data_IF_107996409547
#
_entry.id   IF_107996409547
#
_cell.length_a   1.000
_cell.length_b   1.000
_cell.length_c   1.000
_cell.angle_alpha   90.00
_cell.angle_beta   90.00
_cell.angle_gamma   90.00
#
_symmetry.space_group_name_H-M   'P 1'
#
loop_
_entity.id
_entity.type
_entity.pdbx_description
1 polymer ?
#
# COMPACT_ATOMS: atom_id res chain seq x y z
N UNK A 1 -4.38 -10.02 -16.21
CA UNK A 1 -4.44 -9.01 -16.34
C UNK A 1 -3.96 -7.87 -17.51
N UNK A 2 -4.55 -7.03 -17.66
CA UNK A 2 -4.31 -6.21 -18.86
C UNK A 2 -4.62 -4.96 -18.13
N UNK A 3 -2.94 -4.33 -18.62
CA UNK A 3 -3.14 -2.90 -17.76
C UNK A 3 -3.58 -1.78 -18.45
N UNK A 4 -4.62 -0.67 -18.45
CA UNK A 4 -5.30 0.08 -19.01
C UNK A 4 -4.27 0.87 -19.79
N UNK A 5 -4.56 0.89 -21.45
CA UNK A 5 -3.42 1.71 -22.00
C UNK A 5 -3.17 3.55 -22.03
N UNK A 6 -4.41 4.12 -21.10
CA UNK A 6 -4.94 5.22 -20.65
C UNK A 6 -3.76 5.86 -19.49
N UNK A 7 -3.26 4.82 -19.41
CA UNK A 7 -2.70 5.46 -18.04
C UNK A 7 -0.88 4.97 -18.18
N UNK A 8 -0.39 6.33 -17.95
CA UNK A 8 1.27 6.22 -17.96
C UNK A 8 1.89 5.65 -16.55
N UNK A 9 2.22 4.53 -16.75
CA UNK A 9 2.80 3.46 -15.60
C UNK A 9 4.67 3.76 -15.98
N UNK A 10 4.91 4.06 -16.85
CA UNK A 10 6.62 4.39 -16.87
C UNK A 10 7.78 5.16 -15.81
N UNK A 11 6.45 5.91 -14.90
CA UNK A 11 6.85 6.47 -13.70
C UNK A 11 6.60 5.89 -12.58
N UNK A 12 5.59 5.04 -12.71
CA UNK A 12 4.91 4.81 -11.80
C UNK A 12 5.80 3.74 -10.76
N UNK A 13 5.57 3.97 -9.02
CA UNK A 13 6.73 3.01 -8.41
C UNK A 13 5.57 1.87 -8.18
N UNK A 14 6.66 0.71 -8.25
CA UNK A 14 6.19 -0.68 -8.19
C UNK A 14 6.17 -1.11 -6.57
N UNK A 15 5.31 -2.31 -6.50
CA UNK A 15 4.70 -2.51 -5.58
C UNK A 15 4.56 -3.97 -5.90
N UNK A 16 5.53 -5.04 -4.15
CA UNK A 16 5.91 -6.67 -4.99
C UNK A 16 4.63 -7.02 -4.44
N UNK A 17 3.93 -7.68 -4.46
CA UNK A 17 2.59 -8.59 -3.87
C UNK A 17 2.81 -10.06 -4.50
N UNK A 18 3.09 -10.83 -3.25
CA UNK A 18 3.22 -12.42 -3.88
C UNK A 18 4.37 -13.03 -5.12
N UNK A 19 5.32 -12.84 -5.08
CA UNK A 19 6.39 -12.55 -5.83
C UNK A 19 6.07 -11.73 -7.34
N UNK A 20 4.70 -10.73 -7.10
CA UNK A 20 4.42 -10.42 -8.68
C UNK A 20 4.80 -9.01 -8.38
N UNK A 21 4.91 -8.19 -9.73
CA UNK A 21 4.97 -6.76 -9.46
C UNK A 21 3.94 -5.99 -10.10
N UNK A 22 3.56 -4.87 -9.66
CA UNK A 22 2.35 -3.78 -9.46
C UNK A 22 2.54 -2.62 -9.52
N UNK A 23 2.48 -2.13 -10.95
CA UNK A 23 3.09 -0.38 -11.00
C UNK A 23 1.15 0.31 -10.22
N UNK A 24 1.84 1.25 -9.14
CA UNK A 24 0.87 1.87 -8.52
C UNK A 24 1.00 3.47 -9.13
N UNK A 25 0.13 3.49 -10.19
CA UNK A 25 0.40 5.07 -10.78
C UNK A 25 -0.35 6.15 -9.75
N UNK A 26 0.13 7.06 -10.07
CA UNK A 26 -0.89 8.51 -9.25
C UNK A 26 -2.36 7.95 -8.62
N UNK A 27 -2.67 8.70 -7.57
CA UNK A 27 -4.31 8.46 -7.16
C UNK A 27 -5.09 8.95 -7.85
N UNK A 28 -6.17 8.63 -8.76
CA UNK A 28 -7.35 9.67 -9.05
C UNK A 28 -7.89 9.90 -7.62
N UNK A 29 -8.82 10.88 -8.10
CA UNK A 29 -9.80 11.92 -7.18
C UNK A 29 -11.12 10.71 -6.51
N UNK A 30 -11.01 9.37 -7.43
CA UNK A 30 -11.44 8.82 -7.19
C UNK A 30 -11.49 7.75 -6.12
N UNK A 31 -10.21 7.27 -6.30
CA UNK A 31 -9.52 6.32 -5.35
C UNK A 31 -8.95 7.19 -4.08
N UNK A 32 -8.32 8.29 -4.14
CA UNK A 32 -8.10 9.28 -3.11
C UNK A 32 -9.31 9.35 -1.63
N UNK A 33 -10.23 9.35 -2.49
CA UNK A 33 -11.76 9.40 -1.43
C UNK A 33 -11.51 8.08 -0.66
N UNK A 34 -11.12 6.83 -0.95
CA UNK A 34 -11.14 5.59 -0.60
C UNK A 34 -9.71 5.71 0.45
N UNK A 35 -8.33 5.34 -0.12
CA UNK A 35 -7.41 5.86 0.31
C UNK A 35 -6.97 6.56 1.73
N UNK A 36 -7.11 7.80 0.98
CA UNK A 36 -6.86 9.22 2.55
C UNK A 36 -7.56 8.53 3.68
N UNK A 37 -8.88 8.23 3.51
CA UNK A 37 -9.49 8.00 4.74
C UNK A 37 -8.95 6.85 5.21
N UNK A 38 -8.67 5.81 4.71
CA UNK A 38 -8.34 4.37 4.85
C UNK A 38 -6.87 4.47 6.18
N UNK A 39 -5.77 5.28 4.69
CA UNK A 39 -4.59 5.44 5.35
C UNK A 39 -4.53 6.61 7.15
N UNK A 40 -5.76 7.50 6.87
CA UNK A 40 -5.71 8.05 8.03
C UNK A 40 -5.45 7.57 9.37
N UNK A 41 -7.16 6.10 9.00
CA UNK A 41 -7.54 5.40 10.62
C UNK A 41 -6.06 4.15 10.59
N UNK A 42 -5.39 4.16 9.14
CA UNK A 42 -4.58 2.64 9.66
C UNK A 42 -2.88 3.23 10.33
N UNK A 43 -2.84 4.75 9.82
CA UNK A 43 -1.47 4.72 10.03
C UNK A 43 -0.77 4.81 11.58
N UNK A 44 -2.10 5.47 12.67
CA UNK A 44 -1.53 5.52 14.06
C UNK A 44 -1.42 4.21 14.55
N UNK A 45 -2.19 3.39 13.70
CA UNK A 45 -2.35 2.17 14.73
C UNK A 45 -1.07 0.87 14.00
N UNK A 46 -0.47 1.23 12.91
CA UNK A 46 0.23 0.72 11.98
C UNK A 46 2.10 1.00 12.78
N UNK A 47 1.91 2.62 13.00
CA UNK A 47 2.76 3.61 13.97
C UNK A 47 3.08 2.82 15.31
N UNK A 48 2.01 2.89 16.02
CA UNK A 48 1.83 1.93 17.72
C UNK A 48 2.34 0.68 17.40
N UNK A 49 1.97 0.07 16.74
CA UNK A 49 2.47 -1.71 16.36
C UNK A 49 3.99 -1.62 16.06
N UNK A 50 4.65 -0.92 15.20
CA UNK A 50 5.48 -0.72 14.64
C UNK A 50 6.72 0.01 15.90
N UNK A 51 6.18 0.48 16.90
CA UNK A 51 6.79 1.03 18.25
C UNK A 51 7.22 0.21 18.98
N UNK A 52 5.79 -0.71 19.05
CA UNK A 52 6.69 -1.90 19.92
C UNK A 52 7.11 -3.08 19.37
N UNK A 53 7.41 -3.24 18.37
CA UNK A 53 8.00 -4.61 17.74
C UNK A 53 8.77 -4.13 16.74
N UNK A 54 9.18 -3.46 16.35
CA UNK A 54 9.97 -2.81 15.03
C UNK A 54 9.33 -3.25 13.89
N UNK A 55 9.50 -2.22 12.63
CA UNK A 55 9.34 -2.14 11.20
C UNK A 55 9.49 -3.85 10.53
N UNK A 56 8.35 -4.25 10.42
CA UNK A 56 8.59 -5.46 9.57
C UNK A 56 8.60 -7.19 10.26
N UNK A 57 8.83 -6.85 11.49
CA UNK A 57 8.26 -7.35 12.36
C UNK A 57 7.07 -8.93 11.94
N UNK A 58 7.19 -10.09 11.54
CA UNK A 58 5.82 -10.94 11.53
C UNK A 58 5.00 -10.83 12.59
N UNK A 59 5.13 -10.41 13.81
CA UNK A 59 4.71 -10.05 15.24
C UNK A 59 3.20 -9.26 14.97
N UNK A 60 3.75 -7.92 13.84
CA UNK A 60 3.00 -6.71 14.03
C UNK A 60 1.53 -7.73 13.05
N UNK A 61 1.62 -8.44 12.23
CA UNK A 61 0.07 -8.59 11.71
C UNK A 61 -1.13 -9.46 12.62
N UNK A 62 -0.03 -10.09 13.81
CA UNK A 62 -1.08 -10.65 15.31
C UNK A 62 -1.50 -9.67 15.89
N UNK A 63 -0.85 -8.45 15.80
CA UNK A 63 -1.52 -7.44 16.27
C UNK A 63 -2.67 -6.12 16.13
N UNK A 64 -3.12 -6.84 14.81
CA UNK A 64 -3.96 -5.82 13.77
C UNK A 64 -5.64 -6.86 13.94
N UNK A 65 -6.43 -5.55 14.07
CA UNK A 65 -7.53 -6.30 14.27
C UNK A 65 -8.23 -6.80 12.97
N UNK A 66 -8.76 -7.43 12.67
CA UNK A 66 -9.95 -7.79 11.02
C UNK A 66 -9.84 -6.70 10.11
N UNK A 67 -10.54 -6.15 10.99
CA UNK A 67 -10.90 -4.53 10.93
C UNK A 67 -9.99 -3.86 9.61
N UNK A 68 -8.63 -4.00 10.69
CA UNK A 68 -7.45 -3.12 9.88
C UNK A 68 -7.11 -3.75 8.67
N UNK A 69 -7.07 -5.28 8.69
CA UNK A 69 -6.58 -6.36 7.60
C UNK A 69 -7.36 -5.79 6.47
N UNK A 70 -8.80 -5.74 6.96
CA UNK A 70 -9.41 -5.60 5.60
C UNK A 70 -9.36 -4.50 5.21
N UNK A 71 -8.94 -3.39 5.73
CA UNK A 71 -9.09 -2.11 5.52
C UNK A 71 -7.54 -1.56 4.27
N UNK A 72 -6.29 -2.51 4.96
CA UNK A 72 -5.20 -2.23 4.18
C UNK A 72 -5.39 -2.79 2.72
N UNK A 73 -6.41 -4.27 2.59
CA UNK A 73 -6.61 -4.77 1.69
C UNK A 73 -7.19 -3.87 0.64
N UNK A 74 -8.81 -2.48 1.21
CA UNK A 74 -9.18 -1.65 0.61
C UNK A 74 -8.52 -0.80 -0.01
N UNK A 75 -7.48 -0.18 0.50
CA UNK A 75 -6.39 0.76 0.19
C UNK A 75 -5.89 0.14 -0.88
N UNK A 76 -4.94 -1.17 -0.64
CA UNK A 76 -4.17 -1.42 -1.46
C UNK A 76 -4.67 -1.56 -2.74
N UNK A 77 -5.97 -2.56 -2.77
CA UNK A 77 -6.80 -2.43 -4.38
C UNK A 77 -7.44 -1.32 -4.43
N UNK A 78 -7.74 -0.33 -3.87
CA UNK A 78 -7.77 1.21 -4.76
C UNK A 78 -6.93 1.64 -4.92
N UNK A 79 -5.68 1.38 -4.61
CA UNK A 79 -4.32 1.93 -5.54
C UNK A 79 -4.01 1.40 -6.45
N UNK A 80 -4.65 -0.15 -6.60
CA UNK A 80 -4.03 -0.65 -8.39
C UNK A 80 -4.97 -0.66 -9.27
N UNK A 81 -6.06 -0.77 -8.54
CA UNK A 81 -7.37 -0.05 -9.71
C UNK A 81 -7.12 0.60 -10.78
N UNK A 82 -6.44 2.06 -10.62
CA UNK A 82 -6.17 2.55 -11.68
C UNK A 82 -5.40 1.95 -12.58
N UNK A 83 -4.34 1.53 -12.78
CA UNK A 83 -3.60 0.84 -13.49
C UNK A 83 -4.29 -0.75 -13.97
N UNK A 84 -4.89 -1.04 -12.85
CA UNK A 84 -5.69 -2.55 -13.23
C UNK A 84 -7.14 -2.78 -13.14
N UNK A 85 -7.77 -2.11 -13.85
CA UNK A 85 -8.95 -1.56 -13.79
C UNK A 85 -10.09 -2.76 -13.55
N UNK A 86 -9.66 -4.05 -14.12
CA UNK A 86 -10.61 -5.59 -13.97
C UNK A 86 -10.00 -5.99 -12.88
N UNK A 87 -8.98 -5.68 -12.15
CA UNK A 87 -8.38 -6.33 -11.19
C UNK A 87 -9.51 -6.02 -9.95
N UNK A 88 -9.75 -7.37 -9.28
CA UNK A 88 -10.91 -7.33 -8.19
C UNK A 88 -10.17 -7.72 -6.75
N UNK A 89 -10.94 -7.58 -5.65
CA UNK A 89 -10.34 -7.52 -4.54
C UNK A 89 -10.73 -8.55 -3.98
N UNK A 90 -10.95 -9.77 -4.79
CA UNK A 90 -10.42 -11.34 -4.63
C UNK A 90 -9.51 -11.95 -5.70
N UNK A 91 -9.36 -11.29 -6.56
CA UNK A 91 -7.67 -11.34 -6.86
C UNK A 91 -6.95 -10.97 -5.97
N UNK A 92 -6.95 -9.77 -5.57
CA UNK A 92 -5.59 -9.67 -4.90
C UNK A 92 -5.53 -10.79 -3.35
N UNK A 93 -6.97 -11.12 -3.14
CA UNK A 93 -6.84 -12.10 -1.32
C UNK A 93 -6.04 -13.45 -2.86
N UNK A 94 -6.56 -14.24 -3.53
CA UNK A 94 -6.14 -15.50 -3.95
C UNK A 94 -4.78 -14.72 -4.35
N UNK A 95 -3.56 -13.92 -4.17
CA UNK A 95 -2.14 -13.75 -4.24
C UNK A 95 -1.47 -14.71 -3.39
N UNK A 96 -0.50 -15.09 -3.56
CA UNK A 96 0.49 -15.39 -2.28
C UNK A 96 1.01 -14.24 -1.59
N UNK A 97 0.49 -13.28 -0.99
CA UNK A 97 1.00 -12.32 -0.75
C UNK A 97 1.03 -12.55 0.51
N UNK A 98 1.87 -12.35 1.72
CA UNK A 98 1.78 -11.92 2.86
C UNK A 98 1.67 -10.45 3.38
N UNK A 99 1.93 -10.71 4.61
CA UNK A 99 1.53 -8.91 5.67
C UNK A 99 1.97 -7.96 5.10
N UNK A 100 3.85 -8.75 4.71
CA UNK A 100 4.88 -7.96 4.28
C UNK A 100 4.55 -7.40 3.01
N UNK A 101 4.05 -7.95 2.23
CA UNK A 101 3.92 -7.44 1.05
C UNK A 101 2.67 -6.16 0.62
N UNK A 102 1.66 -6.63 1.58
CA UNK A 102 0.39 -5.72 1.50
C UNK A 102 1.09 -4.54 2.44
N UNK A 103 2.10 -4.31 3.84
CA UNK A 103 2.08 -3.10 4.22
C UNK A 103 3.10 -2.21 3.40
N UNK A 104 3.86 -2.89 2.34
CA UNK A 104 4.99 -2.52 1.53
C UNK A 104 4.15 -1.96 0.22
N UNK A 105 3.41 -2.56 -0.23
CA UNK A 105 2.52 -1.71 -1.33
C UNK A 105 1.62 -0.70 -0.82
N UNK A 106 1.23 -0.86 0.58
CA UNK A 106 0.66 0.62 1.70
C UNK A 106 1.39 1.64 1.83
N UNK A 107 3.12 1.30 2.23
CA UNK A 107 3.75 2.14 1.83
C UNK A 107 3.91 3.57 0.83
N UNK A 108 4.14 2.73 -0.59
CA UNK A 108 4.41 2.88 -1.26
C UNK A 108 3.08 4.08 -2.19
N UNK A 109 2.08 3.43 -1.78
CA UNK A 109 0.23 4.22 -1.87
C UNK A 109 0.08 5.65 -1.39
N UNK A 110 0.70 5.46 0.78
CA UNK A 110 0.92 6.42 1.43
C UNK A 110 1.68 7.99 0.58
N UNK A 111 2.75 7.06 0.42
CA UNK A 111 3.77 8.42 -0.43
C UNK A 111 3.42 8.81 -1.21
N UNK A 112 1.84 8.69 -2.00
CA UNK A 112 1.59 9.08 -3.20
C UNK A 112 0.01 10.54 -3.09
N UNK A 113 -0.14 10.21 -1.51
CA UNK A 113 -0.91 10.95 -0.87
C UNK A 113 -0.60 12.48 -0.25
N UNK A 114 1.27 12.75 -0.04
CA UNK A 114 1.59 13.83 0.21
C UNK A 114 1.37 13.79 1.91
N UNK A 115 0.76 12.84 2.45
CA UNK A 115 0.12 13.10 3.64
C UNK A 115 1.52 12.37 4.43
N UNK A 116 2.59 11.93 3.89
CA UNK A 116 4.14 12.13 4.13
C UNK A 116 4.99 12.77 3.82
N UNK A 117 5.69 13.52 4.16
CA UNK A 117 7.27 13.78 4.01
C UNK A 117 7.51 12.43 3.81
N UNK A 118 8.82 12.23 2.68
CA UNK A 118 9.68 11.45 2.87
C UNK A 118 10.87 11.34 3.93
N UNK A 119 11.05 10.90 4.88
CA UNK A 119 11.95 11.16 5.95
C UNK A 119 13.61 11.22 5.47
N UNK A 120 13.94 12.43 5.23
CA UNK A 120 15.38 12.40 4.06
C UNK A 120 15.91 11.74 5.46
N UNK A 121 16.38 10.72 4.74
CA UNK A 121 17.09 9.55 5.19
C UNK A 121 18.72 10.84 5.20
N UNK A 122 19.15 11.37 6.57
CA UNK A 122 20.31 12.14 6.61
C UNK A 122 21.25 10.94 6.75
N UNK A 123 21.80 11.04 5.32
CA UNK A 123 23.09 10.70 4.97
C UNK A 123 24.14 11.13 6.03
N UNK A 124 24.87 10.24 6.85
CA UNK A 124 25.51 10.64 7.62
C UNK A 124 26.98 10.93 6.91
N UNK A 125 27.22 12.11 6.62
CA UNK A 125 28.87 11.74 5.59
C UNK A 125 28.65 13.74 5.31
N UNK A 126 29.18 14.65 6.56
CA UNK A 126 30.50 15.13 5.67
C UNK A 126 30.92 15.65 7.03
#
# INVERSE_FOLDING_TARGET
MRMDPKVDCAKAPVAALGGREFFVPALSLRQARTVVPGLLKLLPRLNAIQSRIGAGDPLGAALLEPDDLDLMIDVVHAGLTRAYPDFTRDDLLDLEAGFSDLAGALAIIAGQTGLFAPSEAVSPGE
#
